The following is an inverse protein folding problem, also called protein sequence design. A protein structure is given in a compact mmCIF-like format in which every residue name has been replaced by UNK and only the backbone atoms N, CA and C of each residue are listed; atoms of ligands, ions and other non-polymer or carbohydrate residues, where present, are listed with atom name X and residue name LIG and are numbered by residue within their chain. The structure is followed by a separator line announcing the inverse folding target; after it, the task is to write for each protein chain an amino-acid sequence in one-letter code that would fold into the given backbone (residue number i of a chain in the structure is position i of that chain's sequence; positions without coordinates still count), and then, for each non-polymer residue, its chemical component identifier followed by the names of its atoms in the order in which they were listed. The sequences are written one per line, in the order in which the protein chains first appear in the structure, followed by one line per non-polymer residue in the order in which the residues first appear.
data_IF_976756953849
#
_entry.id   IF_976756953849
#
_cell.length_a   1.000
_cell.length_b   1.000
_cell.length_c   1.000
_cell.angle_alpha   90.00
_cell.angle_beta   90.00
_cell.angle_gamma   90.00
#
_symmetry.space_group_name_H-M   'P 1'
#
loop_
_entity.id
_entity.type
_entity.pdbx_description
1 polymer ?
#
# COMPACT_ATOMS: atom_id res chain seq x y z
N UNK A 1 55.72 76.15 22.77
CA UNK A 1 56.95 76.94 23.91
C UNK A 1 58.02 76.01 24.36
N UNK A 2 59.04 75.92 24.13
CA UNK A 2 60.01 75.88 25.14
C UNK A 2 60.29 75.83 26.04
N UNK A 3 60.47 74.76 27.12
CA UNK A 3 61.29 74.76 28.51
C UNK A 3 62.44 76.02 28.28
N UNK A 4 61.95 76.33 29.39
CA UNK A 4 62.93 77.72 30.29
C UNK A 4 64.63 77.21 30.53
N UNK A 5 65.63 77.95 29.92
CA UNK A 5 66.97 77.77 30.38
C UNK A 5 67.01 77.13 32.23
N UNK A 6 66.41 77.63 33.02
CA UNK A 6 66.20 77.72 34.54
C UNK A 6 65.62 76.28 34.54
N UNK A 7 64.52 76.30 34.42
CA UNK A 7 64.17 74.92 34.57
C UNK A 7 64.44 73.97 33.70
N UNK A 8 65.12 73.71 33.14
CA UNK A 8 65.33 72.62 32.15
C UNK A 8 66.80 72.57 33.08
N UNK A 9 67.58 73.19 33.54
CA UNK A 9 68.34 72.90 34.43
C UNK A 9 68.12 72.37 35.53
N UNK A 10 67.20 72.36 36.57
CA UNK A 10 66.55 71.64 37.46
C UNK A 10 66.14 70.69 36.66
N UNK A 11 65.29 70.35 35.68
CA UNK A 11 65.06 68.92 35.31
C UNK A 11 66.20 67.86 34.98
N UNK A 12 67.58 68.23 34.47
CA UNK A 12 68.74 67.69 34.48
C UNK A 12 69.56 67.24 35.38
N UNK A 13 69.17 68.33 36.77
CA UNK A 13 69.23 67.93 38.00
C UNK A 13 68.23 66.77 38.41
N UNK A 14 67.00 66.91 38.55
CA UNK A 14 66.54 66.03 39.22
C UNK A 14 67.02 64.31 38.14
N UNK A 15 66.54 64.39 36.70
CA UNK A 15 67.16 63.28 36.49
C UNK A 15 68.38 63.02 36.47
N UNK A 16 69.39 63.52 36.40
CA UNK A 16 70.89 62.79 37.37
C UNK A 16 70.60 62.12 38.74
N UNK A 17 69.89 62.89 39.64
CA UNK A 17 69.96 61.88 40.85
C UNK A 17 69.03 61.25 40.88
N UNK A 18 67.92 60.83 39.96
CA UNK A 18 67.11 59.93 39.89
C UNK A 18 67.82 58.60 38.97
N UNK A 19 68.70 58.67 38.40
CA UNK A 19 69.50 57.68 37.55
C UNK A 19 70.82 57.73 38.86
N UNK A 20 71.67 58.54 39.65
CA UNK A 20 71.85 57.76 41.13
C UNK A 20 71.49 57.08 42.00
N UNK A 21 70.15 57.55 42.31
CA UNK A 21 69.10 56.57 42.93
C UNK A 21 69.03 54.93 42.83
N UNK A 22 68.66 55.08 41.15
CA UNK A 22 68.21 53.90 40.19
C UNK A 22 69.71 53.01 40.76
N UNK A 23 70.38 53.50 40.44
CA UNK A 23 71.62 52.97 40.68
C UNK A 23 72.21 52.12 41.65
N UNK A 24 71.68 53.13 42.89
CA UNK A 24 71.80 52.85 44.71
C UNK A 24 70.80 51.12 44.25
N UNK A 25 69.74 51.70 44.17
CA UNK A 25 68.48 50.93 44.37
C UNK A 25 68.64 49.11 44.04
N UNK A 26 69.66 49.11 42.69
CA UNK A 26 70.32 48.26 41.80
C UNK A 26 71.04 47.71 42.51
N UNK A 27 71.62 48.08 43.12
CA UNK A 27 72.79 47.44 43.92
C UNK A 27 72.34 47.10 45.66
N UNK A 28 71.45 47.90 46.03
CA UNK A 28 70.58 47.29 47.32
C UNK A 28 69.40 46.62 46.62
N UNK A 29 69.37 46.33 46.29
CA UNK A 29 68.39 45.16 45.33
C UNK A 29 68.92 43.74 45.05
N UNK A 30 70.36 43.51 45.69
CA UNK A 30 71.46 42.71 45.26
C UNK A 30 71.72 42.31 46.41
N UNK A 31 71.41 43.59 47.90
CA UNK A 31 71.81 42.95 49.02
C UNK A 31 71.29 41.87 49.72
N UNK A 32 71.44 41.05 50.88
CA UNK A 32 70.89 40.26 51.77
C UNK A 32 70.16 41.52 52.45
N UNK A 33 68.93 40.69 52.91
CA UNK A 33 67.49 41.37 53.83
C UNK A 33 69.10 41.49 55.12
N UNK A 34 69.72 40.23 55.89
CA UNK A 34 69.77 40.29 56.60
C UNK A 34 71.39 39.99 56.71
N UNK A 35 72.32 41.27 56.98
CA UNK A 35 74.02 41.36 56.54
C UNK A 35 74.48 40.93 57.82
N UNK A 36 74.04 40.11 58.95
CA UNK A 36 74.40 39.60 60.33
C UNK A 36 75.18 38.39 59.95
N UNK A 37 75.12 37.57 58.98
CA UNK A 37 75.41 36.20 58.74
C UNK A 37 76.96 36.25 58.83
N UNK A 38 77.64 37.02 58.08
CA UNK A 38 79.06 36.89 57.34
C UNK A 38 80.00 37.28 59.18
N UNK A 39 78.89 37.83 60.10
CA UNK A 39 79.85 38.10 61.28
C UNK A 39 80.14 37.18 61.88
N UNK A 40 79.10 35.88 61.94
CA UNK A 40 78.86 34.63 62.55
C UNK A 40 80.01 33.85 62.55
N UNK A 41 80.61 33.23 63.12
CA UNK A 41 81.90 32.20 63.07
C UNK A 41 81.81 30.95 62.34
N UNK A 42 80.45 30.42 62.65
CA UNK A 42 80.03 29.30 61.59
C UNK A 42 79.56 29.28 60.42
N UNK A 43 79.50 30.59 59.65
CA UNK A 43 79.17 30.70 58.29
C UNK A 43 79.90 30.68 57.61
N UNK A 44 81.06 31.60 57.86
CA UNK A 44 82.44 31.89 57.59
C UNK A 44 83.47 30.75 57.51
N UNK A 45 82.93 29.52 58.48
CA UNK A 45 83.72 28.04 58.71
C UNK A 45 83.07 27.19 57.16
N UNK A 46 82.29 27.53 57.13
CA UNK A 46 81.38 27.11 56.10
C UNK A 46 81.62 27.32 54.67
N UNK A 47 81.79 28.56 54.66
CA UNK A 47 81.69 29.10 53.13
C UNK A 47 83.32 28.99 52.80
N UNK A 48 84.50 29.02 53.97
CA UNK A 48 85.73 28.77 53.37
C UNK A 48 85.96 27.11 53.44
N UNK A 49 85.05 25.92 54.00
CA UNK A 49 85.33 24.77 53.77
C UNK A 49 84.37 23.94 52.47
N UNK A 50 83.35 25.16 51.97
CA UNK A 50 82.98 25.17 50.50
C UNK A 50 83.37 25.17 49.76
N UNK A 51 84.23 26.68 49.93
CA UNK A 51 84.82 27.11 48.74
C UNK A 51 86.50 25.77 48.94
N UNK A 52 87.12 25.64 49.52
CA UNK A 52 88.12 25.07 49.37
C UNK A 52 87.65 23.11 48.95
N UNK A 53 86.73 22.92 49.52
CA UNK A 53 86.16 21.29 49.07
C UNK A 53 85.45 21.10 47.92
N UNK A 54 84.79 22.28 46.93
CA UNK A 54 84.33 22.01 45.73
C UNK A 54 83.00 21.37 45.85
N UNK A 55 82.43 20.92 47.00
CA UNK A 55 80.99 20.13 47.44
C UNK A 55 80.21 21.45 47.27
N UNK A 56 79.16 21.81 46.09
CA UNK A 56 77.77 21.97 47.00
C UNK A 56 76.90 20.65 47.16
N UNK A 57 76.97 20.50 47.94
CA UNK A 57 76.18 18.86 48.78
C UNK A 57 75.33 19.05 50.32
N UNK A 58 74.09 19.88 50.33
CA UNK A 58 73.55 19.97 51.57
C UNK A 58 72.48 20.95 51.51
N UNK A 59 71.26 20.05 51.26
CA UNK A 59 69.70 20.27 51.76
C UNK A 59 69.31 20.82 52.76
N UNK A 60 68.99 22.27 53.50
CA UNK A 60 68.61 22.66 54.66
C UNK A 60 68.47 24.04 54.57
N UNK A 61 67.58 24.27 54.22
CA UNK A 61 66.55 25.63 53.38
C UNK A 61 66.91 26.63 54.31
N UNK A 62 67.29 26.96 55.41
CA UNK A 62 67.34 28.08 56.42
C UNK A 62 68.68 28.38 56.57
N UNK A 63 69.88 27.27 56.46
CA UNK A 63 71.25 27.24 57.11
C UNK A 63 71.71 27.75 55.63
N UNK A 64 71.14 28.08 54.05
CA UNK A 64 71.90 27.89 52.73
C UNK A 64 71.71 29.54 52.82
N UNK A 65 70.68 30.05 53.57
CA UNK A 65 70.87 31.69 53.01
C UNK A 65 71.84 32.21 54.02
N UNK A 66 71.97 31.90 55.20
CA UNK A 66 72.76 32.63 56.07
C UNK A 66 74.37 32.37 55.19
N UNK A 67 74.32 31.50 55.49
CA UNK A 67 76.00 30.77 54.38
C UNK A 67 76.23 31.67 53.04
N UNK A 68 74.75 31.75 52.37
CA UNK A 68 75.17 32.49 50.94
C UNK A 68 75.28 34.03 51.11
N UNK A 69 74.53 34.49 52.00
CA UNK A 69 74.70 36.17 52.69
C UNK A 69 76.24 36.01 52.83
N UNK A 70 77.09 34.78 53.75
CA UNK A 70 78.15 35.38 54.25
C UNK A 70 78.88 35.07 52.98
N UNK A 71 78.48 34.03 51.73
CA UNK A 71 79.35 33.96 50.58
C UNK A 71 79.43 35.39 49.53
N UNK A 72 78.50 35.98 49.51
CA UNK A 72 78.66 37.10 48.87
C UNK A 72 79.84 38.28 49.55
N UNK A 73 79.90 38.16 50.33
CA UNK A 73 80.16 39.31 51.39
C UNK A 73 81.73 38.93 51.59
N UNK A 74 81.99 37.50 51.67
CA UNK A 74 83.40 36.79 51.64
C UNK A 74 84.18 37.14 50.26
N UNK A 75 83.29 37.09 49.56
CA UNK A 75 83.67 36.99 47.52
C UNK A 75 84.07 38.47 47.73
N UNK A 76 83.39 39.53 47.96
CA UNK A 76 83.83 40.81 47.99
C UNK A 76 85.32 40.78 48.67
N UNK A 77 85.24 41.00 49.95
CA UNK A 77 86.38 40.78 50.51
C UNK A 77 87.47 39.94 49.99
N UNK A 78 87.48 38.94 49.57
CA UNK A 78 88.61 38.14 49.11
C UNK A 78 89.22 38.75 47.82
N UNK A 79 88.42 39.82 47.27
CA UNK A 79 88.87 39.91 45.97
C UNK A 79 89.80 41.85 46.36
N UNK A 80 89.46 42.04 47.80
CA UNK A 80 90.23 43.24 47.52
C UNK A 80 90.90 42.89 49.11
N UNK A 81 91.32 41.94 50.30
CA UNK A 81 92.03 41.92 50.85
C UNK A 81 92.11 40.54 51.56
N UNK A 82 92.85 40.35 52.70
CA UNK A 82 92.69 38.77 53.12
C UNK A 82 90.79 39.34 54.28
N UNK A 83 89.88 37.98 53.92
CA UNK A 83 88.38 38.07 54.00
C UNK A 83 88.48 37.55 55.19
N UNK A 84 89.67 37.42 56.52
CA UNK A 84 89.84 36.88 57.57
C UNK A 84 90.05 38.32 58.13
N UNK A 85 90.98 39.32 57.96
CA UNK A 85 91.43 40.24 58.72
C UNK A 85 90.71 41.80 58.56
N UNK A 86 89.15 41.54 59.02
CA UNK A 86 88.23 42.44 59.78
C UNK A 86 89.21 44.41 59.77
N UNK A 87 90.08 44.25 60.20
CA UNK A 87 90.98 45.24 60.49
C UNK A 87 91.53 45.78 59.60
N UNK A 88 92.03 44.71 58.67
CA UNK A 88 92.29 45.32 57.43
C UNK A 88 91.55 45.53 56.16
N UNK A 89 90.83 45.12 55.76
CA UNK A 89 89.77 45.12 55.13
C UNK A 89 88.57 46.02 55.06
N UNK A 90 88.60 47.11 54.50
CA UNK A 90 87.85 48.17 54.51
C UNK A 90 86.06 47.91 54.01
N UNK A 91 86.14 46.73 53.00
CA UNK A 91 84.60 46.51 53.05
C UNK A 91 84.21 45.96 54.57
N UNK A 92 84.51 45.24 54.84
CA UNK A 92 84.51 44.14 56.59
C UNK A 92 84.52 44.96 57.04
N UNK A 93 85.45 46.53 57.54
CA UNK A 93 85.30 46.60 58.72
C UNK A 93 84.18 47.88 58.35
N UNK A 94 83.75 48.41 57.40
CA UNK A 94 82.48 49.32 57.11
C UNK A 94 81.01 48.62 57.41
N UNK A 95 81.76 47.69 56.75
CA UNK A 95 80.29 46.45 57.29
C UNK A 95 80.04 46.67 58.87
N UNK A 96 80.99 45.89 59.60
CA UNK A 96 81.27 45.76 60.91
C UNK A 96 80.67 46.98 61.74
N UNK A 97 81.03 48.51 61.29
CA UNK A 97 80.42 49.20 62.06
C UNK A 97 79.04 49.89 61.97
N UNK A 98 78.64 49.17 60.40
CA UNK A 98 77.35 49.74 60.02
C UNK A 98 76.22 48.60 61.09
N UNK A 99 76.91 47.58 61.09
CA UNK A 99 75.80 46.24 61.66
C UNK A 99 76.19 46.51 63.50
N UNK A 100 77.28 46.98 63.77
CA UNK A 100 77.36 47.56 64.93
C UNK A 100 76.35 48.83 65.15
N UNK A 101 76.61 49.35 64.15
CA UNK A 101 75.25 50.78 64.82
C UNK A 101 74.17 50.77 64.32
N UNK A 102 73.57 49.31 63.68
CA UNK A 102 72.29 49.15 63.32
C UNK A 102 71.77 48.26 64.51
N UNK A 103 72.47 47.51 65.54
CA UNK A 103 72.36 46.88 66.43
C UNK A 103 72.39 47.67 67.91
N UNK A 104 73.18 48.61 67.87
CA UNK A 104 72.84 50.09 68.87
C UNK A 104 71.74 50.43 68.63
N UNK A 105 71.20 51.09 67.45
CA UNK A 105 69.91 51.67 67.42
C UNK A 105 68.84 50.70 67.77
N UNK A 106 68.55 49.63 67.00
CA UNK A 106 67.80 48.84 67.65
C UNK A 106 67.43 48.47 68.69
N UNK A 107 68.53 48.30 69.83
CA UNK A 107 68.66 48.18 71.06
C UNK A 107 68.12 49.72 71.58
N UNK A 108 68.34 50.43 71.22
CA UNK A 108 68.04 52.39 71.22
C UNK A 108 66.26 51.87 71.34
N UNK A 109 66.14 51.60 70.13
CA UNK A 109 64.50 51.80 69.79
C UNK A 109 63.80 50.93 70.16
N UNK A 110 64.35 49.76 71.12
CA UNK A 110 63.55 48.77 71.70
C UNK A 110 63.35 49.38 72.93
N UNK A 111 64.70 49.71 73.46
CA UNK A 111 64.44 50.40 75.05
C UNK A 111 64.11 51.52 75.81
N UNK A 112 64.31 51.90 74.76
CA UNK A 112 64.31 53.83 74.84
C UNK A 112 62.95 54.16 74.18
N UNK A 113 62.37 53.58 72.96
CA UNK A 113 61.44 53.82 72.07
C UNK A 113 61.75 54.94 71.40
N UNK A 114 62.73 55.38 71.23
CA UNK A 114 63.66 56.36 70.11
C UNK A 114 64.30 56.12 69.51
N UNK A 115 64.89 56.36 68.44
CA UNK A 115 66.10 56.76 67.82
C UNK A 115 66.76 58.02 67.40
N UNK A 116 67.97 58.50 68.35
CA UNK A 116 68.53 59.47 68.15
C UNK A 116 68.54 60.27 66.29
N UNK A 117 68.47 61.36 65.94
CA UNK A 117 68.76 61.78 65.06
C UNK A 117 69.81 62.12 64.44
N UNK A 118 70.88 62.09 65.45
CA UNK A 118 72.37 62.21 65.56
C UNK A 118 73.01 60.32 65.08
N UNK A 119 72.42 59.10 65.66
CA UNK A 119 72.36 58.14 65.43
C UNK A 119 72.11 57.82 63.79
N UNK A 120 70.68 58.22 63.43
CA UNK A 120 69.88 58.16 62.25
C UNK A 120 71.33 58.61 60.88
N UNK A 121 71.03 60.05 61.19
CA UNK A 121 72.22 60.77 60.05
C UNK A 121 73.83 59.54 59.80
N UNK A 122 74.71 59.32 61.35
CA UNK A 122 75.28 58.57 61.33
C UNK A 122 75.43 57.23 60.27
N UNK A 123 74.01 56.28 60.76
CA UNK A 123 73.99 55.39 60.14
C UNK A 123 73.71 55.30 58.52
N UNK A 124 72.97 57.04 58.18
CA UNK A 124 72.37 57.13 56.28
C UNK A 124 74.23 57.23 55.75
N UNK A 125 75.22 58.32 56.48
CA UNK A 125 76.54 58.26 56.07
C UNK A 125 77.17 57.21 56.05
N UNK A 126 77.02 56.25 56.88
CA UNK A 126 77.70 54.51 56.97
C UNK A 126 77.51 53.98 55.91
N UNK A 127 76.12 53.92 56.00
CA UNK A 127 75.56 53.15 54.98
C UNK A 127 75.73 53.83 53.17
N UNK A 128 75.82 54.96 53.06
CA UNK A 128 76.08 55.32 52.13
C UNK A 128 77.86 54.93 51.66
N UNK A 129 78.57 55.33 52.55
CA UNK A 129 79.69 54.74 52.25
C UNK A 129 79.83 53.16 52.26
N UNK A 130 79.29 52.61 52.42
CA UNK A 130 79.06 51.22 52.31
C UNK A 130 78.46 50.65 51.10
N UNK A 131 77.25 51.84 50.26
CA UNK A 131 77.03 51.49 48.89
C UNK A 131 78.21 51.52 48.13
N UNK A 132 78.99 52.69 48.45
CA UNK A 132 80.03 53.75 47.61
C UNK A 132 81.56 52.75 47.52
N UNK A 133 81.81 52.17 48.31
CA UNK A 133 82.89 51.32 48.70
C UNK A 133 82.46 49.52 48.05
N UNK A 134 81.08 49.49 48.09
CA UNK A 134 80.88 48.06 47.21
C UNK A 134 80.35 48.43 45.73
N UNK A 135 80.08 49.79 45.41
CA UNK A 135 80.15 50.03 44.05
C UNK A 135 81.59 50.12 43.69
N UNK A 136 82.02 50.80 43.99
CA UNK A 136 84.11 50.85 43.56
C UNK A 136 84.19 49.08 43.81
N UNK A 137 84.01 48.63 44.76
CA UNK A 137 84.80 46.84 44.84
C UNK A 137 83.79 46.05 43.40
N UNK A 138 83.02 46.80 42.64
CA UNK A 138 82.29 45.98 41.42
C UNK A 138 81.71 44.82 42.24
N UNK A 139 80.75 44.87 43.26
CA UNK A 139 79.42 43.84 43.59
C UNK A 139 78.67 43.74 42.75
N UNK A 140 78.14 44.28 42.34
CA UNK A 140 76.85 44.08 41.18
C UNK A 140 77.31 43.12 40.25
N UNK A 141 78.49 43.31 39.68
CA UNK A 141 79.22 42.51 38.34
C UNK A 141 79.40 40.99 38.85
N UNK A 142 79.83 41.09 40.26
CA UNK A 142 80.33 39.63 40.82
C UNK A 142 79.10 39.28 41.22
N UNK A 143 78.47 39.57 42.13
CA UNK A 143 76.85 39.28 42.22
C UNK A 143 75.97 38.31 40.74
N UNK A 144 75.79 39.00 39.65
CA UNK A 144 75.44 39.18 38.89
C UNK A 144 76.48 37.61 38.11
N UNK A 145 77.46 37.71 38.15
CA UNK A 145 78.23 36.54 37.78
C UNK A 145 78.07 35.33 37.98
N UNK A 146 77.88 35.29 40.10
CA UNK A 146 77.68 34.62 40.48
C UNK A 146 76.44 33.59 40.43
N UNK A 147 75.46 34.57 40.36
CA UNK A 147 74.09 34.65 39.37
C UNK A 147 74.01 33.25 38.43
N UNK A 148 74.94 34.25 37.55
CA UNK A 148 74.86 33.33 35.68
C UNK A 148 75.86 32.12 36.48
N UNK A 149 76.29 31.81 37.16
CA UNK A 149 76.98 30.49 37.06
C UNK A 149 75.92 29.34 38.27
N UNK A 150 75.65 29.80 38.91
CA UNK A 150 74.39 29.13 39.75
C UNK A 150 73.29 28.44 38.64
N UNK A 151 72.86 29.74 37.63
CA UNK A 151 71.48 29.38 36.61
C UNK A 151 71.78 28.63 35.82
N UNK A 152 73.11 28.70 35.56
CA UNK A 152 73.80 27.84 34.55
C UNK A 152 74.06 26.34 34.94
N UNK A 153 74.35 26.24 36.24
CA UNK A 153 74.15 25.11 37.26
C UNK A 153 73.10 23.77 37.16
N UNK A 154 71.88 25.03 37.45
CA UNK A 154 70.75 24.56 38.17
C UNK A 154 69.44 24.86 37.15
N UNK A 155 69.88 24.18 35.45
CA UNK A 155 68.16 23.97 34.58
C UNK A 155 67.13 23.69 35.14
N UNK A 156 67.04 22.67 36.27
CA UNK A 156 66.12 21.90 36.36
C UNK A 156 65.15 22.76 37.75
N UNK A 157 65.04 23.56 38.23
CA UNK A 157 64.52 24.00 39.35
C UNK A 157 63.57 25.61 39.01
N UNK A 158 62.88 25.86 39.15
CA UNK A 158 62.01 26.56 38.17
C UNK A 158 61.62 28.35 39.29
N UNK A 159 62.52 28.19 40.53
CA UNK A 159 62.29 29.74 41.22
C UNK A 159 63.68 30.23 41.43
N UNK A 160 63.50 31.18 41.20
CA UNK A 160 64.40 32.03 41.46
C UNK A 160 65.19 31.71 42.77
N UNK A 161 66.67 30.97 42.90
CA UNK A 161 67.01 30.62 44.93
C UNK A 161 67.14 32.22 44.97
N UNK A 162 67.27 33.44 44.94
CA UNK A 162 66.89 34.26 45.61
C UNK A 162 65.75 35.69 45.92
N UNK A 163 64.74 34.57 45.57
CA UNK A 163 63.51 35.56 45.54
C UNK A 163 63.06 35.91 47.36
N UNK A 164 63.94 34.81 48.52
CA UNK A 164 63.57 34.99 49.89
C UNK A 164 64.62 35.86 50.55
N UNK A 165 65.51 36.05 49.37
CA UNK A 165 67.03 37.08 50.26
C UNK A 165 66.63 38.64 50.15
N UNK A 166 66.00 38.89 48.85
CA UNK A 166 66.04 40.28 48.49
C UNK A 166 64.57 40.58 48.87
N UNK A 167 64.74 42.18 49.53
CA UNK A 167 63.26 42.76 49.80
C UNK A 167 62.47 43.28 48.58
N UNK A 168 61.36 42.58 48.40
CA UNK A 168 60.58 42.82 47.14
C UNK A 168 59.76 44.27 47.66
N UNK A 169 60.23 45.19 48.61
CA UNK A 169 60.01 46.28 49.17
C UNK A 169 60.91 47.04 47.79
N UNK A 170 62.50 46.72 48.00
CA UNK A 170 63.09 47.72 47.02
C UNK A 170 62.82 47.40 45.77
N UNK A 171 62.25 46.30 45.27
CA UNK A 171 62.37 45.87 43.37
C UNK A 171 61.03 46.66 42.80
N UNK A 172 60.24 46.93 44.22
CA UNK A 172 58.90 47.51 43.84
C UNK A 172 59.17 48.88 43.53
N UNK A 173 59.92 49.47 44.82
CA UNK A 173 60.51 51.07 44.08
C UNK A 173 61.68 51.35 43.33
N UNK A 174 61.82 50.63 43.75
CA UNK A 174 63.08 50.33 41.67
C UNK A 174 62.05 50.76 40.61
N UNK A 175 61.25 49.91 40.24
CA UNK A 175 60.05 50.29 39.38
C UNK A 175 59.79 50.89 39.34
N UNK A 176 59.34 51.64 40.64
CA UNK A 176 58.63 52.67 40.28
C UNK A 176 59.05 54.40 39.90
N UNK A 177 60.35 54.17 40.58
CA UNK A 177 61.14 55.08 40.24
C UNK A 177 61.86 54.84 38.99
N UNK A 178 61.83 53.94 38.01
CA UNK A 178 62.02 53.81 36.95
C UNK A 178 60.80 54.21 36.18
N UNK A 179 60.15 54.31 36.65
CA UNK A 179 58.71 54.37 35.50
C UNK A 179 58.84 56.20 35.59
N UNK A 180 58.72 56.44 36.84
CA UNK A 180 59.25 57.93 36.91
C UNK A 180 60.01 58.53 36.44
N UNK A 181 61.00 58.04 36.14
CA UNK A 181 62.23 58.56 35.56
C UNK A 181 62.26 58.39 34.07
N UNK A 182 61.31 57.61 33.68
CA UNK A 182 60.64 57.03 32.26
C UNK A 182 59.80 58.50 32.14
N UNK A 183 59.13 59.11 32.90
CA UNK A 183 58.05 60.13 32.68
C UNK A 183 58.36 60.98 32.85
N UNK A 184 59.54 61.35 33.41
CA UNK A 184 60.58 63.01 34.02
C UNK A 184 60.74 62.65 32.70
N UNK A 185 61.37 62.24 32.23
CA UNK A 185 62.46 62.52 30.85
C UNK A 185 61.38 62.57 29.78
N UNK A 186 59.89 61.63 29.17
CA UNK A 186 59.29 62.31 28.43
C UNK A 186 58.81 63.50 28.88
N UNK A 187 58.39 64.09 30.16
CA UNK A 187 57.75 64.78 30.15
C UNK A 187 58.97 66.35 29.77
N UNK A 188 59.82 66.12 30.36
CA UNK A 188 61.27 66.98 29.64
C UNK A 188 61.47 67.29 28.39
N UNK A 189 61.04 66.33 27.16
CA UNK A 189 60.96 66.08 26.17
C UNK A 189 59.61 66.71 25.48
N UNK A 190 58.96 66.49 25.51
CA UNK A 190 57.14 66.73 25.11
C UNK A 190 57.39 68.38 24.95
N UNK A 191 56.56 69.45 24.08
CA UNK A 191 56.34 70.24 23.92
C UNK A 191 55.07 70.84 24.08
N UNK A 192 54.64 71.90 24.59
CA UNK A 192 53.43 72.52 24.86
C UNK A 192 52.52 72.18 23.42
N UNK A 193 52.78 72.58 22.35
CA UNK A 193 52.23 71.82 20.83
C UNK A 193 51.79 70.76 20.46
N UNK A 194 52.82 69.64 20.80
CA UNK A 194 52.82 68.52 21.02
C UNK A 194 51.33 67.94 22.25
N UNK A 195 51.63 68.22 23.02
CA UNK A 195 50.47 67.81 24.12
C UNK A 195 49.38 68.74 23.41
N UNK A 196 48.62 69.67 23.31
CA UNK A 196 47.44 70.28 22.54
C UNK A 196 47.29 69.07 20.92
N UNK A 197 48.34 68.77 20.52
CA UNK A 197 48.40 68.06 19.46
C UNK A 197 47.29 66.51 19.80
N UNK A 198 48.00 66.08 20.58
CA UNK A 198 47.84 64.80 21.44
C UNK A 198 46.50 64.90 22.03
N UNK A 199 46.08 65.86 22.76
CA UNK A 199 44.91 65.81 23.59
C UNK A 199 43.95 66.20 22.30
N UNK A 200 43.83 66.77 21.22
CA UNK A 200 43.18 67.29 19.56
C UNK A 200 42.59 65.85 18.65
N UNK A 201 43.86 64.45 18.56
CA UNK A 201 43.65 63.76 18.42
C UNK A 201 42.99 62.48 19.44
N UNK A 202 42.81 62.71 20.95
CA UNK A 202 42.37 62.19 21.90
C UNK A 202 40.33 62.48 21.68
N UNK A 203 40.58 64.07 22.14
CA UNK A 203 38.79 64.45 21.78
C UNK A 203 38.53 64.15 20.40
N UNK A 204 38.81 64.02 19.13
CA UNK A 204 38.47 63.60 18.01
C UNK A 204 38.17 61.89 18.02
N UNK A 205 39.02 61.32 18.38
CA UNK A 205 38.59 59.99 19.07
C UNK A 205 37.38 59.23 19.61
N UNK A 206 37.72 60.49 21.06
CA UNK A 206 36.44 60.38 22.26
C UNK A 206 35.22 60.45 21.37
N UNK A 207 35.26 61.79 20.52
CA UNK A 207 33.91 62.07 19.93
C UNK A 207 33.74 61.17 18.97
N UNK A 208 34.03 60.42 17.99
CA UNK A 208 34.03 59.50 17.06
C UNK A 208 33.30 58.15 17.73
N UNK A 209 33.51 57.65 18.95
CA UNK A 209 33.53 56.48 19.99
C UNK A 209 31.81 57.12 20.19
N UNK A 210 31.76 57.98 20.99
CA UNK A 210 30.41 59.11 20.54
C UNK A 210 29.44 58.58 19.71
N UNK A 211 29.77 59.38 18.41
CA UNK A 211 28.86 58.94 17.69
C UNK A 211 28.75 57.08 16.88
N UNK A 212 29.47 56.81 16.89
CA UNK A 212 29.56 55.57 17.06
C UNK A 212 28.80 54.73 17.90
N UNK A 213 28.98 54.93 19.28
CA UNK A 213 27.82 54.52 20.16
C UNK A 213 26.46 54.60 20.09
N UNK A 214 26.37 55.85 19.68
CA UNK A 214 25.04 56.52 19.52
C UNK A 214 24.45 55.26 17.93
N UNK A 215 25.15 55.47 16.88
CA UNK A 215 24.63 54.46 15.73
C UNK A 215 23.99 53.25 16.46
N UNK A 216 25.24 52.34 17.14
CA UNK A 216 25.03 51.27 17.66
C UNK A 216 23.79 51.07 18.35
N UNK A 217 23.31 51.85 19.13
CA UNK A 217 22.27 52.35 19.60
C UNK A 217 20.98 52.29 18.73
N UNK A 218 21.06 52.98 18.15
CA UNK A 218 20.21 53.75 16.61
C UNK A 218 19.48 52.31 15.74
N UNK A 219 20.55 51.23 15.31
CA UNK A 219 21.07 50.07 15.05
C UNK A 219 20.07 49.16 15.98
N UNK A 220 20.69 48.77 17.31
CA UNK A 220 19.93 48.26 18.43
C UNK A 220 18.53 48.56 18.33
N UNK A 221 17.60 49.46 18.25
CA UNK A 221 16.46 50.04 18.41
C UNK A 221 15.46 49.65 16.96
N UNK A 222 16.56 49.96 15.81
CA UNK A 222 15.84 49.43 14.60
C UNK A 222 15.69 47.81 14.39
N UNK A 223 16.69 46.95 14.60
CA UNK A 223 16.76 46.05 14.82
C UNK A 223 15.88 45.22 16.05
N UNK A 224 15.34 45.98 16.43
CA UNK A 224 14.38 45.36 17.85
C UNK A 224 12.78 45.53 17.77
N UNK A 225 12.93 46.63 16.38
CA UNK A 225 11.51 47.06 15.87
C UNK A 225 10.84 46.39 14.67
N UNK A 226 11.79 45.66 13.48
CA UNK A 226 12.33 44.99 12.93
C UNK A 226 12.05 43.69 13.33
N UNK A 227 12.75 42.67 14.54
CA UNK A 227 11.82 41.96 15.55
C UNK A 227 10.88 41.84 15.41
N UNK A 228 10.55 42.94 16.32
CA UNK A 228 9.29 42.30 17.24
C UNK A 228 8.27 42.83 16.20
N UNK A 229 8.32 43.40 15.04
CA UNK A 229 6.81 43.21 13.72
C UNK A 229 7.36 41.67 13.08
N UNK A 230 8.43 41.09 13.01
CA UNK A 230 8.57 39.63 12.56
C UNK A 230 7.51 39.09 13.57
N UNK A 231 7.96 38.73 14.94
CA UNK A 231 7.13 37.91 15.70
C UNK A 231 5.51 38.15 15.80
N UNK A 232 5.21 39.71 15.43
CA UNK A 232 4.00 39.92 15.48
C UNK A 232 3.07 39.40 14.30
N UNK A 233 3.85 39.73 12.76
CA UNK A 233 3.19 38.68 11.87
C UNK A 233 3.53 37.26 11.48
N UNK A 234 4.23 36.38 12.30
CA UNK A 234 4.53 35.42 12.52
C UNK A 234 3.22 35.02 12.89
N UNK A 235 3.24 35.24 14.72
CA UNK A 235 1.97 35.07 15.47
C UNK A 235 0.32 35.86 14.11
N UNK A 236 0.10 36.44 13.62
CA UNK A 236 -0.80 36.33 12.62
C UNK A 236 -1.24 35.60 11.71
N UNK A 237 0.14 34.84 11.11
CA UNK A 237 0.00 33.70 9.73
C UNK A 237 -0.09 32.59 11.15
N UNK A 238 0.03 32.22 12.08
CA UNK A 238 -0.06 31.36 13.20
C UNK A 238 -1.61 30.83 13.48
N UNK A 239 -2.32 32.44 13.46
CA UNK A 239 -3.61 32.29 13.68
C UNK A 239 -4.36 31.67 12.49
N UNK A 240 -3.88 32.68 11.51
CA UNK A 240 -4.48 32.18 9.89
C UNK A 240 -4.80 30.46 9.06
N UNK A 241 -3.25 30.00 9.99
CA UNK A 241 -3.12 28.72 9.75
C UNK A 241 -4.07 27.77 11.02
N UNK A 242 -4.46 28.28 12.16
CA UNK A 242 -4.69 27.63 12.85
C UNK A 242 -6.20 27.53 12.58
N UNK A 243 -6.85 28.81 12.10
CA UNK A 243 -8.41 28.84 10.77
C UNK A 243 -8.37 28.19 9.95
N UNK A 244 -7.65 27.84 9.43
CA UNK A 244 -7.67 27.21 8.19
C UNK A 244 -7.66 25.93 8.02
N UNK A 245 -7.06 25.14 9.14
CA UNK A 245 -6.89 24.11 9.79
C UNK A 245 -8.07 23.46 10.30
N UNK A 246 -8.85 24.33 11.38
CA UNK A 246 -10.54 24.03 11.63
C UNK A 246 -11.16 24.20 10.79
N UNK A 247 -11.14 25.27 10.04
CA UNK A 247 -12.14 24.78 8.59
C UNK A 247 -11.86 23.31 7.67
N UNK A 248 -10.89 23.20 7.30
CA UNK A 248 -10.22 21.85 6.99
C UNK A 248 -11.17 20.75 7.58
N UNK A 249 -10.91 20.27 9.09
CA UNK A 249 -11.44 19.80 9.97
C UNK A 249 -12.70 19.46 9.88
N UNK A 250 -13.80 20.84 10.29
CA UNK A 250 -14.87 21.04 10.11
C UNK A 250 -15.43 20.57 8.45
N UNK A 251 -14.64 21.01 7.31
CA UNK A 251 -15.46 19.99 6.07
C UNK A 251 -14.57 18.98 5.73
N UNK A 252 -14.08 18.00 6.41
CA UNK A 252 -13.82 16.98 6.26
C UNK A 252 -14.85 16.01 7.50
N UNK A 253 -15.21 16.40 8.08
CA UNK A 253 -16.77 16.32 9.37
C UNK A 253 -18.02 16.32 8.21
N UNK A 254 -18.17 17.66 7.78
CA UNK A 254 -19.37 17.39 7.19
C UNK A 254 -19.38 16.60 5.76
N UNK A 255 -18.22 16.52 4.93
CA UNK A 255 -17.96 15.27 4.30
C UNK A 255 -18.62 13.78 4.40
N UNK A 256 -17.64 13.32 5.46
CA UNK A 256 -17.84 12.29 6.20
C UNK A 256 -19.27 11.70 6.41
N UNK A 257 -19.84 12.64 7.27
CA UNK A 257 -21.49 12.51 7.27
C UNK A 257 -22.25 13.00 6.21
N UNK A 258 -21.54 13.33 4.75
CA UNK A 258 -22.87 13.88 3.54
C UNK A 258 -22.68 12.03 3.10
N UNK A 259 -21.32 11.63 3.37
CA UNK A 259 -20.94 10.16 2.96
C UNK A 259 -21.76 9.35 3.55
N UNK A 260 -21.59 9.22 4.94
CA UNK A 260 -22.30 8.05 5.74
C UNK A 260 -24.16 8.35 5.45
N UNK A 261 -24.61 9.35 5.06
CA UNK A 261 -25.90 9.48 4.63
C UNK A 261 -26.36 9.20 3.53
N UNK A 262 -25.40 9.11 2.51
CA UNK A 262 -25.38 8.64 0.82
C UNK A 262 -25.22 7.29 1.24
N UNK A 263 -24.40 6.92 1.71
CA UNK A 263 -24.20 4.94 2.03
C UNK A 263 -25.28 4.65 2.33
N UNK A 264 -26.28 5.08 3.46
CA UNK A 264 -27.42 4.75 3.96
C UNK A 264 -28.62 4.95 3.23
N UNK A 265 -28.87 5.95 2.40
CA UNK A 265 -30.18 5.89 1.88
C UNK A 265 -29.83 4.96 0.64
N UNK A 266 -28.47 5.08 -0.48
CA UNK A 266 -28.21 3.77 -1.32
C UNK A 266 -28.40 2.59 -0.67
N UNK A 267 -28.14 2.27 0.52
CA UNK A 267 -28.55 0.71 1.09
C UNK A 267 -29.53 0.42 1.18
N UNK A 268 -30.77 1.54 1.98
CA UNK A 268 -32.17 1.56 1.49
C UNK A 268 -32.61 1.71 0.58
N UNK A 269 -31.92 2.41 -0.97
CA UNK A 269 -32.73 2.17 -2.08
C UNK A 269 -32.15 0.61 -2.77
N UNK A 270 -30.87 -0.05 -2.12
CA UNK A 270 -30.80 -1.04 -2.58
C UNK A 270 -31.44 -2.05 -1.42
N UNK A 271 -31.78 -2.42 -0.80
CA UNK A 271 -32.88 -2.93 0.27
C UNK A 271 -34.15 -3.06 -0.35
N UNK A 272 -34.96 -2.05 -1.13
CA UNK A 272 -36.02 -1.23 -1.54
C UNK A 272 -36.62 -2.00 -2.63
N UNK A 273 -35.06 -1.89 -4.19
CA UNK A 273 -35.28 -2.89 -5.19
C UNK A 273 -35.08 -4.38 -5.19
N UNK A 274 -34.70 -4.77 -3.85
CA UNK A 274 -33.96 -6.34 -3.92
C UNK A 274 -35.84 -7.03 -3.13
N UNK A 275 -36.60 -6.42 -2.32
CA UNK A 275 -37.80 -6.17 -2.22
C UNK A 275 -38.30 -6.39 -2.95
N UNK A 276 -38.60 -5.15 -3.88
CA UNK A 276 -39.52 -5.12 -5.06
C UNK A 276 -39.28 -6.55 -6.10
N UNK A 277 -37.91 -6.81 -6.14
CA UNK A 277 -37.69 -7.45 -7.17
C UNK A 277 -37.96 -8.95 -6.53
N UNK A 278 -37.81 -9.04 -5.34
CA UNK A 278 -38.53 -10.66 -4.54
C UNK A 278 -40.29 -10.75 -4.86
N UNK A 279 -40.51 -9.72 -4.81
CA UNK A 279 -42.38 -9.56 -4.47
C UNK A 279 -42.81 -9.86 -6.07
N UNK A 280 -42.30 -8.96 -6.91
CA UNK A 280 -42.25 -9.30 -8.43
C UNK A 280 -41.65 -10.63 -9.27
N UNK A 281 -40.99 -11.28 -8.67
CA UNK A 281 -40.63 -12.64 -8.75
C UNK A 281 -41.98 -13.59 -8.12
N UNK A 282 -42.10 -13.39 -6.69
CA UNK A 282 -42.97 -14.16 -6.34
C UNK A 282 -44.59 -13.73 -7.34
N UNK A 283 -45.34 -12.60 -7.89
CA UNK A 283 -46.32 -11.76 -8.50
C UNK A 283 -45.92 -13.20 -9.80
N UNK A 284 -44.78 -13.59 -10.62
CA UNK A 284 -44.37 -14.00 -11.53
C UNK A 284 -44.53 -15.65 -11.23
N UNK A 285 -44.20 -16.48 -10.10
CA UNK A 285 -44.12 -17.49 -9.92
C UNK A 285 -45.40 -18.06 -9.85
N UNK A 286 -45.77 -17.29 -9.36
CA UNK A 286 -48.01 -17.38 -8.82
C UNK A 286 -48.60 -17.37 -10.34
N UNK A 287 -48.04 -16.64 -11.48
CA UNK A 287 -48.85 -16.24 -12.42
C UNK A 287 -48.25 -17.40 -13.46
N UNK A 288 -47.29 -18.10 -13.35
CA UNK A 288 -46.36 -19.38 -13.96
C UNK A 288 -47.56 -20.85 -13.26
N UNK A 289 -47.46 -20.74 -11.71
CA UNK A 289 -48.28 -22.13 -11.56
C UNK A 289 -49.55 -21.81 -12.07
N UNK A 290 -50.31 -20.80 -11.92
CA UNK A 290 -51.94 -20.64 -12.65
C UNK A 290 -51.85 -20.84 -13.61
N UNK A 291 -50.74 -20.34 -14.79
CA UNK A 291 -50.97 -20.95 -16.08
C UNK A 291 -50.42 -22.41 -16.34
N UNK A 292 -49.97 -23.22 -15.30
CA UNK A 292 -49.67 -24.10 -15.48
C UNK A 292 -51.14 -25.30 -15.32
N UNK A 293 -51.25 -24.67 -14.37
CA UNK A 293 -52.90 -25.50 -13.94
C UNK A 293 -53.95 -25.39 -14.49
N UNK A 294 -53.80 -24.00 -15.29
CA UNK A 294 -54.85 -23.84 -16.53
C UNK A 294 -54.62 -24.71 -17.72
N UNK A 295 -53.10 -25.06 -18.00
CA UNK A 295 -52.59 -25.89 -19.20
C UNK A 295 -52.98 -27.60 -18.66
N UNK A 296 -52.73 -27.86 -17.67
CA UNK A 296 -53.02 -29.50 -16.84
C UNK A 296 -54.53 -29.52 -16.90
N UNK A 297 -55.24 -28.46 -17.12
CA UNK A 297 -56.84 -28.63 -17.17
C UNK A 297 -57.27 -29.16 -18.40
N UNK A 298 -56.43 -28.01 -19.30
CA UNK A 298 -57.11 -27.92 -20.46
C UNK A 298 -56.46 -29.32 -21.63
N UNK A 299 -55.08 -29.87 -21.08
CA UNK A 299 -54.82 -31.03 -21.67
C UNK A 299 -55.58 -32.07 -21.63
N UNK A 300 -56.07 -32.28 -19.94
CA UNK A 300 -57.03 -33.25 -19.64
C UNK A 300 -58.45 -33.22 -20.05
N UNK A 301 -58.96 -32.32 -20.40
CA UNK A 301 -60.26 -31.75 -21.17
C UNK A 301 -59.97 -32.45 -22.54
N UNK A 302 -58.98 -31.76 -22.67
CA UNK A 302 -58.69 -32.47 -24.34
C UNK A 302 -58.76 -34.25 -24.95
N UNK A 303 -57.75 -34.21 -23.88
CA UNK A 303 -57.78 -36.08 -23.23
C UNK A 303 -58.94 -37.01 -23.56
N UNK A 304 -59.72 -36.27 -22.80
CA UNK A 304 -61.13 -36.71 -22.25
C UNK A 304 -62.23 -36.81 -23.76
N UNK A 305 -61.86 -35.83 -24.36
CA UNK A 305 -62.89 -35.23 -25.66
C UNK A 305 -62.04 -36.22 -26.61
N UNK A 306 -60.86 -35.85 -26.63
CA UNK A 306 -60.30 -37.32 -27.63
C UNK A 306 -60.70 -38.48 -27.54
N UNK A 307 -60.48 -39.21 -26.28
CA UNK A 307 -61.13 -40.45 -25.93
C UNK A 307 -62.79 -40.68 -26.00
N UNK A 308 -63.80 -39.68 -25.98
CA UNK A 308 -64.67 -39.67 -26.45
C UNK A 308 -64.88 -39.67 -27.67
N UNK A 309 -64.16 -38.79 -28.38
CA UNK A 309 -64.20 -39.34 -29.87
C UNK A 309 -63.91 -40.48 -30.58
N UNK A 310 -62.83 -41.17 -30.04
CA UNK A 310 -62.42 -42.32 -30.28
C UNK A 310 -63.08 -42.93 -29.98
N UNK A 311 -63.92 -43.46 -29.04
CA UNK A 311 -64.83 -44.62 -28.17
C UNK A 311 -66.02 -44.17 -29.24
N UNK A 312 -66.67 -43.00 -29.60
CA UNK A 312 -67.83 -42.77 -30.95
C UNK A 312 -67.19 -43.30 -31.77
N UNK A 313 -66.75 -42.81 -32.01
CA UNK A 313 -65.31 -43.37 -34.01
C UNK A 313 -65.89 -45.31 -33.88
N UNK A 314 -64.94 -45.23 -33.08
CA UNK A 314 -65.24 -47.15 -32.76
C UNK A 314 -66.54 -47.52 -32.99
N UNK A 315 -67.38 -47.16 -32.08
CA UNK A 315 -68.92 -47.16 -32.06
C UNK A 315 -69.72 -47.11 -33.75
N UNK A 316 -69.11 -46.01 -34.36
CA UNK A 316 -69.55 -45.95 -35.74
C UNK A 316 -69.25 -46.80 -36.74
N UNK A 317 -67.19 -47.10 -36.83
CA UNK A 317 -66.93 -47.73 -37.52
C UNK A 317 -67.39 -49.38 -37.28
N UNK A 318 -67.32 -49.60 -35.78
CA UNK A 318 -68.76 -51.23 -35.70
C UNK A 318 -69.83 -51.05 -35.87
N UNK A 319 -70.95 -50.06 -36.28
CA UNK A 319 -71.87 -50.22 -36.70
C UNK A 319 -72.17 -50.49 -38.17
N UNK A 320 -71.06 -49.47 -38.94
CA UNK A 320 -71.03 -49.51 -40.20
C UNK A 320 -70.58 -50.96 -40.39
N UNK A 321 -69.58 -51.42 -40.24
CA UNK A 321 -68.93 -52.59 -40.43
C UNK A 321 -70.46 -54.12 -40.24
N UNK A 322 -70.77 -53.49 -39.12
CA UNK A 322 -71.84 -54.73 -38.87
C UNK A 322 -73.25 -54.94 -39.80
N UNK A 323 -73.33 -53.56 -40.54
CA UNK A 323 -74.18 -53.29 -41.53
C UNK A 323 -73.91 -53.61 -42.74
N UNK A 324 -72.28 -53.96 -43.52
CA UNK A 324 -71.95 -54.50 -44.02
C UNK A 324 -72.12 -55.52 -43.82
N UNK A 325 -71.88 -56.06 -42.84
CA UNK A 325 -71.53 -57.86 -42.78
C UNK A 325 -73.05 -58.19 -42.93
N UNK A 326 -74.37 -57.58 -42.87
CA UNK A 326 -75.96 -57.71 -43.15
C UNK A 326 -75.91 -57.61 -44.77
N UNK A 327 -75.81 -56.59 -45.15
CA UNK A 327 -75.63 -56.50 -46.37
C UNK A 327 -75.43 -57.48 -47.27
N UNK A 328 -73.69 -57.90 -46.82
CA UNK A 328 -73.16 -58.70 -47.45
C UNK A 328 -74.05 -60.04 -47.63
N UNK A 329 -74.53 -60.77 -46.12
CA UNK A 329 -75.29 -61.91 -45.79
C UNK A 329 -76.98 -61.64 -46.73
N UNK A 330 -77.44 -60.38 -46.78
CA UNK A 330 -78.85 -60.22 -47.51
C UNK A 330 -78.12 -60.80 -49.18
N UNK A 331 -76.88 -60.07 -49.47
CA UNK A 331 -76.75 -60.31 -50.93
C UNK A 331 -76.38 -61.59 -51.71
N UNK A 332 -75.79 -62.48 -50.83
CA UNK A 332 -75.46 -63.66 -50.43
C UNK A 332 -76.45 -64.70 -50.43
N UNK A 333 -77.93 -64.12 -49.68
CA UNK A 333 -78.90 -65.04 -49.63
C UNK A 333 -79.87 -65.20 -50.96
N UNK A 334 -80.17 -63.77 -51.42
CA UNK A 334 -80.15 -63.56 -52.37
C UNK A 334 -79.70 -64.25 -53.94
N UNK A 335 -78.20 -63.88 -54.01
CA UNK A 335 -77.65 -64.94 -55.11
C UNK A 335 -77.77 -65.98 -55.07
N UNK A 336 -78.13 -66.77 -53.51
CA UNK A 336 -78.71 -68.20 -53.68
C UNK A 336 -79.66 -68.61 -53.70
N UNK A 337 -80.69 -67.71 -53.66
CA UNK A 337 -82.15 -67.74 -54.44
C UNK A 337 -82.39 -67.72 -55.44
N UNK A 338 -81.72 -66.42 -56.60
CA UNK A 338 -81.53 -66.16 -57.82
C UNK A 338 -80.79 -67.78 -58.33
N UNK A 339 -79.45 -68.55 -58.16
CA UNK A 339 -79.02 -69.43 -58.13
C UNK A 339 -80.33 -70.73 -58.14
N UNK A 340 -80.90 -70.87 -57.08
CA UNK A 340 -81.95 -71.72 -57.22
C UNK A 340 -82.92 -71.74 -57.71
N UNK A 341 -83.43 -70.33 -58.45
CA UNK A 341 -84.50 -70.42 -59.29
C UNK A 341 -84.28 -70.65 -60.87
N UNK A 342 -82.79 -69.82 -61.54
CA UNK A 342 -82.43 -70.12 -62.47
C UNK A 342 -82.24 -71.73 -62.43
N UNK A 343 -82.04 -72.63 -61.35
CA UNK A 343 -81.81 -74.51 -61.87
C UNK A 343 -83.77 -74.34 -61.59
N UNK A 344 -84.51 -73.73 -61.21
CA UNK A 344 -85.55 -74.65 -61.70
C UNK A 344 -86.34 -74.31 -62.65
N UNK A 345 -85.83 -73.08 -63.13
CA UNK A 345 -85.89 -72.74 -64.41
C UNK A 345 -85.52 -73.67 -65.44
N UNK A 346 -84.16 -74.35 -65.44
CA UNK A 346 -83.51 -74.79 -65.97
C UNK A 346 -84.50 -76.32 -66.48
N UNK A 347 -84.70 -76.63 -64.88
CA UNK A 347 -85.39 -78.13 -64.94
C UNK A 347 -86.98 -77.99 -65.52
N UNK A 348 -87.84 -76.91 -65.13
CA UNK A 348 -88.81 -76.41 -66.03
C UNK A 348 -88.84 -76.93 -67.78
N UNK A 349 -87.54 -75.99 -68.43
CA UNK A 349 -87.18 -76.17 -69.73
C UNK A 349 -87.15 -77.37 -69.85
N UNK A 350 -86.31 -78.13 -69.74
CA UNK A 350 -86.25 -79.56 -69.45
C UNK A 350 -87.60 -80.34 -69.44
N UNK A 351 -88.43 -80.13 -68.56
CA UNK A 351 -89.52 -80.29 -68.64
C UNK A 351 -90.33 -80.49 -70.07
N UNK A 352 -90.85 -79.00 -70.58
CA UNK A 352 -91.15 -78.53 -71.39
C UNK A 352 -90.53 -79.65 -72.52
N UNK A 353 -89.35 -79.32 -72.83
CA UNK A 353 -89.01 -79.95 -74.07
C UNK A 353 -88.93 -81.25 -73.87
N UNK A 354 -89.24 -82.44 -73.01
CA UNK A 354 -89.60 -83.58 -72.80
C UNK A 354 -91.33 -83.82 -72.96
N UNK A 355 -92.17 -83.06 -72.68
CA UNK A 355 -92.97 -82.67 -73.08
C UNK A 355 -93.74 -82.10 -74.83
N UNK A 356 -92.92 -81.55 -75.24
CA UNK A 356 -93.11 -81.50 -76.30
C UNK A 356 -92.69 -82.82 -77.54
N UNK A 357 -91.89 -82.89 -77.02
CA UNK A 357 -91.29 -84.82 -77.71
C UNK A 357 -92.30 -85.79 -77.70
N UNK A 358 -92.87 -85.98 -76.20
CA UNK A 358 -94.13 -86.94 -75.55
C UNK A 358 -95.73 -86.51 -76.52
N UNK A 359 -95.37 -84.54 -76.93
CA UNK A 359 -96.40 -84.34 -77.87
C UNK A 359 -96.13 -84.96 -79.33
N UNK A 360 -95.19 -84.35 -80.16
CA UNK A 360 -94.95 -85.14 -81.18
C UNK A 360 -94.67 -86.55 -81.24
N UNK A 361 -94.48 -87.36 -80.51
CA UNK A 361 -95.07 -88.85 -80.37
C UNK A 361 -96.58 -89.09 -80.94
N UNK A 362 -97.16 -88.33 -79.74
CA UNK A 362 -98.68 -88.71 -79.88
C UNK A 362 -99.26 -88.05 -81.61
N UNK A 363 -98.82 -87.16 -81.71
CA UNK A 363 -99.28 -86.46 -82.90
C UNK A 363 -98.92 -87.48 -84.39
N UNK A 364 -97.84 -88.47 -84.25
CA UNK A 364 -97.31 -89.11 -84.86
C UNK A 364 -98.16 -90.61 -85.04
N UNK A 365 -98.56 -90.74 -83.69
CA UNK A 365 -99.47 -91.95 -83.73
C UNK A 365 -101.26 -92.03 -83.91
N UNK A 366 -101.74 -90.61 -83.70
CA UNK A 366 -103.19 -89.77 -84.18
C UNK A 366 -102.66 -90.21 -85.62
N UNK A 367 -101.94 -89.80 -86.38
CA UNK A 367 -101.57 -89.77 -87.85
C UNK A 367 -101.78 -91.17 -88.31
N UNK A 368 -101.32 -92.12 -87.33
CA UNK A 368 -101.13 -93.53 -88.00
C UNK A 368 -102.66 -94.09 -87.84
N UNK A 369 -103.24 -93.58 -86.81
CA UNK A 369 -104.32 -94.22 -86.63
C UNK A 369 -105.90 -93.63 -87.50
N UNK A 370 -105.44 -92.40 -88.15
CA UNK A 370 -106.62 -91.94 -89.17
C UNK A 370 -106.09 -92.59 -90.34
N UNK A 371 -105.28 -92.77 -90.43
CA UNK A 371 -104.65 -94.07 -91.81
C UNK A 371 -105.03 -95.36 -91.74
N UNK A 372 -105.19 -95.55 -90.23
CA UNK A 372 -105.78 -97.21 -90.44
C UNK A 372 -107.24 -97.07 -90.22
N UNK A 373 -108.05 -96.21 -89.56
CA UNK A 373 -109.70 -95.92 -90.02
C UNK A 373 -109.70 -96.07 -91.29
N UNK A 374 -109.35 -94.99 -91.91
CA UNK A 374 -109.08 -95.07 -93.79
C UNK A 374 -108.95 -96.35 -94.36
N UNK A 375 -107.96 -97.21 -94.10
CA UNK A 375 -108.08 -98.29 -94.47
C UNK A 375 -109.22 -99.08 -94.53
N UNK A 376 -109.83 -99.13 -93.08
CA UNK A 376 -110.75 -99.94 -92.60
C UNK A 376 -111.76 -99.84 -93.35
N UNK A 377 -112.43 -98.19 -93.46
CA UNK A 377 -113.48 -97.91 -93.90
C UNK A 377 -113.54 -98.25 -95.47
N UNK A 378 -112.09 -98.43 -96.22
CA UNK A 378 -112.14 -98.85 -97.64
C UNK A 378 -112.78 -100.40 -97.72
N UNK A 379 -112.41 -101.61 -97.12
CA UNK A 379 -112.03 -102.31 -96.52
C UNK A 379 -113.89 -102.58 -96.62
N UNK A 380 -114.85 -102.13 -95.68
CA UNK A 380 -116.21 -101.75 -95.38
C UNK A 380 -116.82 -101.45 -96.96
N UNK A 381 -116.40 -100.68 -97.42
CA UNK A 381 -117.31 -100.19 -98.74
C UNK A 381 -116.78 -101.47 -99.73
N UNK A 382 -115.52 -102.12 -99.72
CA UNK A 382 -115.26 -103.31 -100.64
C UNK A 382 -116.65 -104.98 -100.26
N UNK A 383 -117.06 -104.59 -99.03
CA UNK A 383 -117.87 -105.49 -98.69
C UNK A 383 -119.39 -105.58 -98.96
N UNK A 384 -119.94 -104.37 -98.95
CA UNK A 384 -120.64 -103.91 -99.31
C UNK A 384 -121.01 -104.21 -101.27
N UNK A 385 -120.01 -103.64 -101.79
CA UNK A 385 -120.23 -103.61 -102.99
C UNK A 385 -120.14 -104.96 -103.88
N UNK A 386 -119.32 -106.17 -103.01
CA UNK A 386 -119.36 -107.75 -103.12
C UNK A 386 -121.06 -108.68 -102.89
N UNK A 387 -121.66 -107.97 -101.43
CA UNK A 387 -122.77 -108.65 -101.50
C UNK A 387 -124.15 -107.89 -102.03
N UNK A 388 -124.08 -106.88 -102.58
CA UNK A 388 -124.86 -106.43 -103.81
C UNK A 388 -124.72 -107.10 -105.26
N UNK A 389 -123.54 -107.52 -105.52
CA UNK A 389 -123.16 -108.67 -106.72
C UNK A 389 -124.09 -109.92 -106.92
N UNK A 390 -123.75 -110.23 -105.26
CA UNK A 390 -124.19 -111.37 -104.95
C UNK A 390 -125.71 -111.75 -105.01
N UNK A 391 -126.38 -110.88 -104.45
CA UNK A 391 -128.10 -110.65 -104.58
C UNK A 391 -128.53 -110.11 -105.74
N UNK A 392 -127.47 -109.57 -106.84
CA UNK A 392 -128.25 -109.76 -108.15
C UNK A 392 -127.92 -110.72 -108.74
N UNK A 393 -126.42 -111.72 -108.74
CA UNK A 393 -126.85 -113.08 -109.24
C UNK A 393 -127.71 -113.78 -108.87
N UNK A 394 -127.95 -114.04 -107.47
CA UNK A 394 -129.39 -114.74 -106.62
C UNK A 394 -130.91 -114.68 -107.21
N UNK A 395 -130.94 -113.36 -107.81
CA UNK A 395 -132.25 -112.87 -107.95
C UNK A 395 -132.41 -113.65 -109.47
N UNK A 396 -131.24 -113.68 -110.28
CA UNK A 396 -130.67 -114.16 -111.82
C UNK A 396 -131.74 -115.51 -111.78
N UNK A 397 -131.22 -116.22 -110.79
CA UNK A 397 -130.96 -118.00 -110.94
C UNK A 397 -132.39 -118.19 -110.54
N UNK A 398 -132.91 -117.28 -108.95
CA UNK A 398 -134.34 -117.73 -109.02
C UNK A 398 -135.42 -117.66 -110.07
N UNK A 399 -135.07 -116.40 -111.08
CA UNK A 399 -136.09 -116.21 -112.47
C UNK A 399 -136.00 -117.20 -113.17
N UNK A 400 -134.73 -118.09 -113.84
CA UNK A 400 -134.45 -118.81 -114.55
C UNK A 400 -135.26 -120.33 -113.50
N UNK A 401 -134.96 -120.49 -112.61
CA UNK A 401 -135.89 -121.64 -111.65
C UNK A 401 -137.34 -121.56 -111.70
N UNK A 402 -137.85 -120.36 -111.54
CA UNK A 402 -139.50 -120.12 -111.75
C UNK A 402 -139.88 -120.28 -113.60
N UNK A 403 -138.94 -120.12 -114.18
CA UNK A 403 -139.24 -120.28 -115.91
C UNK A 403 -139.37 -121.79 -116.34
N UNK A 404 -138.39 -122.49 -115.69
CA UNK A 404 -138.20 -123.73 -115.71
C UNK A 404 -139.64 -124.50 -114.86
N UNK A 405 -139.38 -124.26 -114.19
CA UNK A 405 -140.77 -125.16 -113.31
C UNK A 405 -142.61 -124.84 -114.03
N UNK A 406 -142.92 -123.46 -114.72
CA UNK A 406 -143.66 -123.42 -115.01
C UNK A 406 -143.72 -123.98 -116.83
N UNK A 407 -142.52 -124.22 -117.28
CA UNK A 407 -142.60 -125.08 -118.30
C UNK A 407 -142.60 -126.69 -118.18
N UNK A 408 -142.54 -127.11 -117.23
CA UNK A 408 -142.85 -128.91 -116.70
C UNK A 408 -144.14 -128.64 -116.11
N UNK A 409 -145.13 -127.63 -115.71
CA UNK A 409 -146.03 -127.34 -115.43
C UNK A 409 -147.43 -127.54 -116.78
N UNK A 410 -146.75 -127.12 -117.47
CA UNK A 410 -147.74 -127.11 -119.06
C UNK A 410 -147.52 -128.15 -119.88
N UNK A 411 -146.63 -128.90 -119.57
CA UNK A 411 -146.35 -130.17 -120.06
C UNK A 411 -147.02 -131.35 -120.18
N UNK A 412 -147.53 -131.42 -118.32
CA UNK A 412 -148.44 -132.07 -117.96
C UNK A 412 -149.47 -132.09 -118.32
N UNK A 413 -149.90 -131.01 -118.43
CA UNK A 413 -151.58 -130.26 -118.99
C UNK A 413 -151.72 -131.56 -120.63
N UNK A 414 -151.12 -131.42 -121.22
CA UNK A 414 -150.93 -132.01 -122.62
C UNK A 414 -151.08 -133.36 -123.11
N UNK A 415 -150.37 -134.24 -122.43
CA UNK A 415 -150.35 -135.56 -122.83
C UNK A 415 -151.49 -136.47 -121.91
N UNK A 416 -152.42 -136.36 -121.14
CA UNK A 416 -153.36 -137.01 -120.78
C UNK A 416 -154.90 -137.12 -122.07
N UNK A 417 -155.14 -136.85 -122.34
CA UNK A 417 -155.89 -136.47 -123.51
C UNK A 417 -155.27 -137.23 -125.24
N UNK A 418 -156.99 -138.76 -125.19
CA UNK A 418 -156.70 -139.34 -126.43
C UNK A 418 -156.27 -140.74 -126.58
N UNK A 419 -156.77 -141.69 -125.99
CA UNK A 419 -157.60 -142.78 -126.64
C UNK A 419 -157.52 -144.08 -125.69
N UNK A 420 -158.80 -144.52 -125.34
CA UNK A 420 -159.89 -145.70 -125.88
C UNK A 420 -161.12 -145.37 -126.06
N UNK A 421 -162.05 -146.15 -127.24
CA UNK A 421 -163.25 -145.83 -126.96
C UNK A 421 -163.84 -147.06 -126.31
N UNK A 422 -165.36 -146.51 -126.13
CA UNK A 422 -166.71 -147.02 -126.38
C UNK A 422 -167.26 -147.56 -124.83
N UNK A 423 -168.31 -147.16 -124.51
CA UNK A 423 -169.74 -148.54 -124.27
C UNK A 423 -171.05 -147.08 -124.63
N UNK A 424 -172.20 -147.81 -125.46
CA UNK A 424 -173.52 -147.02 -125.56
C UNK A 424 -174.52 -147.18 -125.01
N UNK A 425 -175.37 -146.38 -124.28
CA UNK A 425 -176.68 -145.93 -124.41
C UNK A 425 -177.14 -145.31 -123.15
N UNK A 426 -177.80 -144.41 -123.01
CA UNK A 426 -178.82 -143.69 -122.41
C UNK A 426 -178.75 -143.37 -120.91
#
# INVERSE_FOLDING_TARGET
MDMDALTRRQADKIEYVLQDLLLDLELVSLLPVDMTPWTRKVCLETVHTQLCSGAEEGDEDEEDEDVYAAQLIYGVAKRHGDPTDVDGNEVLLQMAEFAELEKDMLEAATVVGSVEETGLNRHHMLFRAVLDTLRDNEYVPMVREIQERRANAFIMKGDSALAPLLDPGVSALQRVMEALAALIAVRNKTTVNEDVHNYRILHEAVNKEKTASADVKALKREYQETKESRMAEVAALDTEIQQIEEEIEYTRGVVAMELAAFLEVNQQLQEERQAHDASHLGEVRQLAAKHEEALRTLVAKNHEESSMLRTQRAKKEAAVSAAITEYDLQMSTLHAATAALNKEAEEDTEAIVALEEELRVLLTSKNEYELEKFIESMRDKHYEDMQEALNQNTRTIQACFRAYMARVKFQKEQNTSKKKKGRPRR
#
